data_IF_810570549405
#
_entry.id   IF_810570549405
#
_cell.length_a   1.000
_cell.length_b   1.000
_cell.length_c   1.000
_cell.angle_alpha   90.00
_cell.angle_beta   90.00
_cell.angle_gamma   90.00
#
_symmetry.space_group_name_H-M   'P 1'
#
loop_
_entity.id
_entity.type
_entity.pdbx_description
1 polymer ?
#
# COMPACT_ATOMS: atom_id res chain seq x y z
N UNK A 1 -14.31 2.47 -8.98
CA UNK A 1 -13.04 3.48 -9.30
C UNK A 1 -12.86 4.88 -8.25
N UNK A 2 -12.01 4.87 -8.23
CA UNK A 2 -11.48 6.32 -6.84
C UNK A 2 -10.62 7.17 -7.64
N UNK A 3 -10.87 8.41 -7.17
CA UNK A 3 -10.03 9.78 -8.30
C UNK A 3 -10.27 10.64 -6.89
N UNK A 4 -8.36 10.28 -6.63
CA UNK A 4 -7.67 11.36 -5.47
C UNK A 4 -7.36 12.77 -6.19
N UNK A 5 -7.45 13.94 -5.92
CA UNK A 5 -7.20 15.34 -6.32
C UNK A 5 -5.68 15.83 -5.24
N UNK A 6 -5.25 17.16 -5.96
CA UNK A 6 -4.41 17.94 -4.63
C UNK A 6 -3.09 16.73 -4.59
N UNK A 7 -2.73 15.66 -5.34
CA UNK A 7 -1.70 14.97 -4.83
C UNK A 7 -0.48 15.57 -4.92
N UNK A 8 0.08 15.60 -3.75
CA UNK A 8 1.60 15.97 -4.44
C UNK A 8 3.13 14.84 -4.94
N UNK A 9 3.65 15.51 -5.61
CA UNK A 9 4.84 14.50 -6.68
C UNK A 9 5.69 14.35 -5.63
N UNK A 10 5.80 13.19 -4.59
CA UNK A 10 6.63 12.72 -3.78
C UNK A 10 7.16 11.74 -4.14
N UNK A 11 7.96 10.87 -3.77
CA UNK A 11 8.63 9.64 -4.04
C UNK A 11 7.53 8.67 -3.26
N UNK A 12 7.30 8.69 -2.48
CA UNK A 12 6.63 8.05 -1.72
C UNK A 12 4.95 7.50 -2.37
N UNK A 13 4.58 8.71 -3.35
CA UNK A 13 3.29 8.73 -3.99
C UNK A 13 3.20 7.57 -5.08
N UNK A 14 4.69 7.77 -5.61
CA UNK A 14 4.88 7.10 -7.06
C UNK A 14 5.69 5.27 -6.21
N UNK A 15 6.02 5.30 -5.06
CA UNK A 15 5.51 4.28 -4.31
C UNK A 15 4.87 3.19 -3.82
N UNK A 16 4.28 3.83 -3.79
CA UNK A 16 2.61 3.67 -3.14
C UNK A 16 1.98 3.10 -4.61
N UNK A 17 1.85 4.04 -5.66
CA UNK A 17 1.56 3.83 -7.34
C UNK A 17 1.90 2.52 -8.02
N UNK A 18 3.34 2.37 -7.36
CA UNK A 18 4.17 1.03 -7.82
C UNK A 18 3.09 -0.28 -7.25
N UNK A 19 3.26 0.17 -5.93
CA UNK A 19 2.77 -1.01 -4.58
C UNK A 19 1.56 -1.57 -5.24
N UNK A 20 0.56 -0.74 -5.54
CA UNK A 20 -0.62 -1.23 -5.60
C UNK A 20 -0.98 -1.65 -7.28
N UNK A 21 -0.16 -1.16 -8.00
CA UNK A 21 0.14 -1.78 -9.46
C UNK A 21 0.42 -2.79 -9.24
N UNK A 22 1.25 -3.29 -8.57
CA UNK A 22 2.18 -4.49 -8.26
C UNK A 22 0.85 -5.39 -8.06
N UNK A 23 -0.35 -4.89 -7.16
CA UNK A 23 -1.75 -5.58 -6.24
C UNK A 23 -2.51 -6.66 -7.69
N UNK A 24 -2.03 -5.73 -9.13
CA UNK A 24 -2.95 -5.33 -10.16
C UNK A 24 -4.14 -4.07 -9.80
N UNK A 25 -3.83 -3.29 -9.23
CA UNK A 25 -4.63 -2.25 -9.50
C UNK A 25 -4.22 -1.29 -10.65
N UNK A 26 -5.25 -1.09 -11.30
CA UNK A 26 -4.79 0.30 -12.31
C UNK A 26 -4.79 1.77 -11.34
N UNK A 27 -3.88 2.58 -11.74
CA UNK A 27 -3.49 3.49 -11.46
C UNK A 27 -2.87 4.56 -12.69
N UNK A 28 -3.61 5.71 -13.00
CA UNK A 28 -3.58 6.70 -13.85
C UNK A 28 -2.98 8.05 -12.52
N UNK A 29 -1.96 8.63 -13.23
CA UNK A 29 -1.63 9.75 -13.18
C UNK A 29 -2.33 10.91 -14.02
N UNK A 30 -3.10 11.65 -13.93
CA UNK A 30 -3.36 12.82 -14.80
C UNK A 30 -2.86 14.49 -14.44
N UNK A 31 -2.94 15.30 -14.98
CA UNK A 31 -3.01 16.62 -14.56
C UNK A 31 -1.35 16.63 -14.05
N UNK A 32 -0.26 15.93 -15.00
CA UNK A 32 0.80 16.21 -14.20
C UNK A 32 1.01 15.63 -12.72
N UNK A 33 0.58 14.61 -12.55
CA UNK A 33 0.67 13.77 -11.21
C UNK A 33 0.05 14.34 -10.10
N UNK A 34 -0.76 15.50 -10.12
CA UNK A 34 -1.37 16.03 -9.05
C UNK A 34 -2.81 15.06 -8.83
N UNK A 35 -3.25 14.51 -10.15
CA UNK A 35 -4.62 13.96 -10.12
C UNK A 35 -4.47 12.04 -10.11
N UNK A 36 -4.94 11.33 -8.96
CA UNK A 36 -4.66 9.97 -9.16
C UNK A 36 -5.92 9.50 -9.33
N UNK A 37 -6.25 8.71 -10.83
CA UNK A 37 -7.60 7.96 -10.79
C UNK A 37 -6.97 6.57 -10.74
N UNK A 38 -7.84 5.61 -9.54
CA UNK A 38 -7.21 4.27 -9.78
C UNK A 38 -8.36 3.17 -9.79
N UNK A 39 -8.35 1.99 -9.87
CA UNK A 39 -9.35 1.01 -10.01
C UNK A 39 -9.07 -0.31 -9.04
N UNK A 40 -9.25 -0.99 -8.33
CA UNK A 40 -8.97 -2.07 -7.77
C UNK A 40 -9.91 -3.56 -8.35
N UNK A 41 -10.55 -3.13 -8.63
CA UNK A 41 -11.81 -4.36 -9.27
C UNK A 41 -10.89 -5.51 -9.47
N UNK A 42 -10.01 -5.40 -10.43
CA UNK A 42 -9.17 -6.84 -10.98
C UNK A 42 -8.03 -6.61 -10.10
N UNK A 43 -7.43 -6.70 -8.65
CA UNK A 43 -6.84 -7.09 -8.28
C UNK A 43 -5.88 -8.59 -8.41
N UNK A 44 -4.98 -9.27 -8.72
CA UNK A 44 -4.91 -10.05 -9.21
C UNK A 44 -3.14 -10.85 -8.07
N UNK A 45 -3.42 -10.30 -7.33
CA UNK A 45 -2.77 -10.78 -5.73
C UNK A 45 -3.03 -10.34 -4.84
N UNK A 46 -2.68 -10.72 -3.82
CA UNK A 46 -2.92 -10.19 -2.36
C UNK A 46 -1.39 -10.40 -1.58
N UNK A 47 -0.69 -10.28 -2.38
CA UNK A 47 0.86 -10.41 -1.82
C UNK A 47 1.90 -9.04 -2.22
N UNK A 48 1.90 -8.34 -1.04
CA UNK A 48 2.66 -7.11 -1.30
C UNK A 48 4.14 -7.24 -1.49
N UNK A 49 4.90 -7.10 -2.10
CA UNK A 49 5.94 -7.60 -2.75
C UNK A 49 6.88 -6.99 -1.90
N UNK A 50 7.74 -7.96 -1.59
CA UNK A 50 9.37 -7.40 -0.53
C UNK A 50 10.09 -6.17 -1.11
N UNK A 51 10.37 -6.19 -1.96
CA UNK A 51 11.20 -5.07 -2.47
C UNK A 51 10.94 -3.50 -2.73
N UNK A 52 9.39 -3.89 -2.63
CA UNK A 52 8.41 -2.46 -2.70
C UNK A 52 8.53 -1.87 -1.05
N UNK A 53 8.03 -3.13 -0.49
CA UNK A 53 7.81 -3.40 1.23
C UNK A 53 9.24 -2.50 1.63
N UNK A 54 9.94 -3.14 1.57
CA UNK A 54 11.52 -2.35 2.04
C UNK A 54 11.80 -1.20 2.29
N UNK A 55 11.48 -0.27 0.53
CA UNK A 55 11.78 0.76 0.08
C UNK A 55 10.77 1.75 1.47
N UNK A 56 9.53 1.36 1.68
CA UNK A 56 8.73 2.76 2.40
C UNK A 56 7.75 1.59 3.44
N UNK A 57 8.15 1.80 4.29
CA UNK A 57 7.37 1.40 5.33
C UNK A 57 6.22 1.73 5.62
N UNK A 58 5.31 2.64 4.96
CA UNK A 58 3.90 2.59 4.78
C UNK A 58 2.86 1.96 3.95
N UNK A 59 3.74 0.91 3.15
CA UNK A 59 3.44 0.09 2.49
C UNK A 59 2.75 -1.31 3.44
N UNK A 60 2.90 -1.31 4.39
CA UNK A 60 2.26 -2.12 5.25
C UNK A 60 0.78 -1.53 5.52
N UNK A 61 -0.42 -0.86 4.95
CA UNK A 61 -1.14 0.36 4.92
C UNK A 61 -2.49 -0.64 4.36
N UNK A 62 -1.64 -1.32 3.09
CA UNK A 62 -2.44 -2.75 2.15
C UNK A 62 -2.94 -3.83 3.10
N UNK A 63 -2.22 -3.91 4.19
CA UNK A 63 -2.57 -4.75 4.92
C UNK A 63 -4.00 -4.82 5.23
N UNK A 64 -4.59 -3.40 6.02
CA UNK A 64 -6.10 -3.47 6.12
C UNK A 64 -6.97 -4.21 5.31
N UNK A 65 -6.69 -2.78 4.15
CA UNK A 65 -7.85 -3.04 3.21
C UNK A 65 -7.56 -4.82 1.83
N UNK A 66 -6.56 -5.07 2.39
CA UNK A 66 -6.52 -6.35 1.56
C UNK A 66 -7.02 -7.42 1.98
N UNK A 67 -7.02 -7.81 3.48
CA UNK A 67 -7.82 -8.67 4.38
C UNK A 67 -8.84 -8.69 4.47
N UNK A 68 -9.52 -7.28 4.84
CA UNK A 68 -10.75 -7.25 4.75
C UNK A 68 -12.02 -7.15 3.62
N UNK A 69 -10.88 -7.45 2.32
CA UNK A 69 -11.95 -7.80 1.10
C UNK A 69 -11.72 -8.97 0.76
N UNK A 70 -10.59 -9.72 1.13
CA UNK A 70 -10.39 -10.68 0.35
C UNK A 70 -10.26 -12.30 1.18
N UNK A 71 -10.08 -11.78 2.91
CA UNK A 71 -10.13 -12.60 4.21
C UNK A 71 -8.65 -12.90 4.16
N UNK A 72 -7.73 -12.62 3.25
CA UNK A 72 -6.43 -12.88 3.26
C UNK A 72 -5.32 -12.17 3.36
N UNK A 73 -4.27 -11.97 3.45
CA UNK A 73 -3.11 -10.79 2.81
C UNK A 73 -1.61 -11.03 3.41
N UNK A 74 -0.53 -10.98 2.22
CA UNK A 74 0.67 -11.45 2.40
C UNK A 74 1.60 -10.12 2.44
N UNK A 75 1.89 -9.57 3.62
CA UNK A 75 2.75 -8.76 3.64
C UNK A 75 3.97 -8.41 4.55
N UNK A 76 5.13 -8.22 3.76
CA UNK A 76 6.03 -8.07 4.34
C UNK A 76 6.20 -7.40 5.80
N UNK A 77 6.87 -7.50 6.70
CA UNK A 77 7.16 -7.12 7.71
C UNK A 77 8.36 -5.94 7.81
N UNK A 78 7.87 -5.15 8.00
CA UNK A 78 8.56 -3.52 7.86
C UNK A 78 9.91 -3.82 8.95
N UNK A 79 11.36 -3.61 8.29
CA UNK A 79 12.37 -4.12 8.79
C UNK A 79 12.84 -2.93 10.02
N UNK A 80 14.04 -2.35 10.12
CA UNK A 80 14.57 -1.48 10.85
C UNK A 80 14.34 -0.11 10.27
N UNK A 81 14.12 1.41 10.95
CA UNK A 81 14.36 2.27 10.20
C UNK A 81 15.13 3.40 11.13
N UNK A 82 16.22 4.15 10.62
CA UNK A 82 17.17 5.14 11.37
C UNK A 82 16.34 6.16 12.28
N UNK A 83 15.19 6.16 11.85
CA UNK A 83 14.97 7.29 12.86
C UNK A 83 14.63 6.45 14.30
N UNK A 84 14.42 4.77 14.29
CA UNK A 84 13.95 4.86 15.76
C UNK A 84 13.41 3.83 15.72
N UNK A 85 12.90 2.79 16.69
CA UNK A 85 11.94 1.58 16.85
C UNK A 85 10.50 2.28 16.43
N UNK A 86 9.90 1.55 15.78
CA UNK A 86 8.41 2.03 14.96
C UNK A 86 7.84 0.11 14.45
N UNK A 87 7.78 -0.45 15.56
CA UNK A 87 7.02 -1.62 15.31
C UNK A 87 5.87 -1.56 14.69
N UNK A 88 4.96 -2.67 14.50
CA UNK A 88 3.63 -2.70 13.92
C UNK A 88 2.96 -3.92 14.71
N UNK A 89 3.08 -3.98 15.86
CA UNK A 89 2.80 -5.30 16.42
C UNK A 89 1.02 -4.71 17.16
N UNK A 90 0.78 -3.44 17.07
CA UNK A 90 -0.74 -2.88 17.34
C UNK A 90 -0.99 -2.71 15.87
N UNK A 91 -0.71 -3.04 14.90
CA UNK A 91 -1.75 -3.22 13.77
C UNK A 91 -1.90 -4.97 13.92
N UNK A 92 -1.14 -6.02 14.27
CA UNK A 92 -1.17 -7.32 14.34
C UNK A 92 -2.42 -7.76 15.29
N UNK A 93 -2.08 -7.23 16.49
CA UNK A 93 -2.69 -7.49 17.96
C UNK A 93 -4.87 -7.19 17.05
N UNK A 94 -4.68 -5.73 16.62
CA UNK A 94 -5.87 -5.04 16.21
C UNK A 94 -6.36 -6.00 15.19
N UNK A 95 -5.75 -6.33 14.11
CA UNK A 95 -6.29 -7.56 13.05
C UNK A 95 -6.75 -8.71 13.69
N UNK A 96 -6.19 -9.53 14.55
CA UNK A 96 -5.97 -10.48 15.28
C UNK A 96 -7.55 -10.95 16.04
N UNK A 97 -8.09 -9.66 16.41
CA UNK A 97 -8.71 -9.24 17.54
C UNK A 97 -10.54 -9.00 17.23
N UNK A 98 -10.63 -8.92 15.62
CA UNK A 98 -11.30 -8.93 14.55
C UNK A 98 -12.33 -10.23 14.11
#
# INVERSE_FOLDING_TARGET
PLTLTNAPRLSDIRTMTELLQSLGAEVQALQGGQVLAMSSHDLTTVKAEYDIVRKMRASILVLGPLLARHGEAVVSLPGGCAIGARPVDLHLRALEAL
#
